data_IF_106290141662
#
_entry.id   IF_106290141662
#
_cell.length_a   1.000
_cell.length_b   1.000
_cell.length_c   1.000
_cell.angle_alpha   90.00
_cell.angle_beta   90.00
_cell.angle_gamma   90.00
#
_symmetry.space_group_name_H-M   'P 1'
#
loop_
_entity.id
_entity.type
_entity.pdbx_description
1 polymer ?
#
# COMPACT_ATOMS: atom_id res chain seq x y z
N UNK A 1 -17.31 -51.87 9.45
CA UNK A 1 -17.45 -50.11 8.84
C UNK A 1 -16.77 -49.31 9.49
N UNK A 2 -15.67 -48.44 8.75
CA UNK A 2 -15.33 -47.57 9.54
C UNK A 2 -15.76 -46.13 9.59
N UNK A 3 -16.35 -46.02 10.88
CA UNK A 3 -16.60 -44.48 11.27
C UNK A 3 -15.86 -43.63 11.35
N UNK A 4 -16.40 -42.86 10.07
CA UNK A 4 -15.56 -41.24 9.38
C UNK A 4 -16.00 -40.39 10.14
N UNK A 5 -15.26 -39.46 11.55
CA UNK A 5 -14.71 -39.14 12.61
C UNK A 5 -15.40 -37.16 11.50
N UNK A 6 -16.49 -37.00 11.43
CA UNK A 6 -16.34 -35.20 10.61
C UNK A 6 -14.70 -34.51 11.35
N UNK A 7 -14.61 -33.45 10.50
CA UNK A 7 -14.05 -32.88 10.79
C UNK A 7 -14.14 -31.87 11.76
N UNK A 8 -14.11 -31.84 13.21
CA UNK A 8 -14.10 -30.75 14.25
C UNK A 8 -13.48 -29.56 13.30
N UNK A 9 -14.77 -28.56 12.94
CA UNK A 9 -14.43 -27.47 12.05
C UNK A 9 -14.37 -26.64 13.68
N UNK A 10 -12.55 -25.99 13.80
CA UNK A 10 -12.13 -25.08 14.81
C UNK A 10 -12.75 -23.75 14.40
N UNK A 11 -14.30 -23.74 14.78
CA UNK A 11 -14.82 -22.39 14.94
C UNK A 11 -13.84 -21.63 15.77
N UNK A 12 -13.21 -20.76 15.03
CA UNK A 12 -12.53 -19.74 15.84
C UNK A 12 -12.92 -18.51 16.06
N UNK A 13 -12.99 -18.97 17.64
CA UNK A 13 -14.21 -17.89 18.12
C UNK A 13 -13.01 -16.36 18.79
N UNK A 14 -12.36 -16.23 17.82
CA UNK A 14 -12.02 -14.78 17.54
C UNK A 14 -13.30 -13.93 18.05
N UNK A 15 -13.91 -12.97 18.79
CA UNK A 15 -14.49 -11.90 18.75
C UNK A 15 -14.04 -10.87 17.82
N UNK A 16 -13.40 -11.02 17.48
CA UNK A 16 -12.66 -9.59 16.90
C UNK A 16 -12.89 -9.68 15.80
N UNK A 17 -12.83 -11.09 14.48
CA UNK A 17 -12.90 -11.61 13.28
C UNK A 17 -14.27 -11.06 13.25
N UNK A 18 -15.28 -11.50 13.81
CA UNK A 18 -17.13 -11.81 13.19
C UNK A 18 -16.91 -10.41 13.74
N UNK A 19 -16.69 -9.57 14.30
CA UNK A 19 -16.85 -7.76 14.73
C UNK A 19 -16.28 -7.25 13.42
N UNK A 20 -14.99 -7.47 12.69
CA UNK A 20 -14.63 -7.17 11.82
C UNK A 20 -15.45 -7.81 10.18
N UNK A 21 -15.79 -8.82 10.21
CA UNK A 21 -17.14 -9.53 8.93
C UNK A 21 -18.24 -8.72 8.76
N UNK A 22 -18.85 -7.98 9.82
CA UNK A 22 -20.21 -7.86 9.70
C UNK A 22 -19.51 -6.23 9.57
N UNK A 23 -18.68 -5.35 10.10
CA UNK A 23 -18.34 -4.19 9.63
C UNK A 23 -17.83 -3.51 8.56
N UNK A 24 -16.97 -4.88 7.50
CA UNK A 24 -16.95 -5.23 6.57
C UNK A 24 -18.14 -5.23 5.21
N UNK A 25 -19.08 -5.61 5.60
CA UNK A 25 -20.70 -5.55 5.18
C UNK A 25 -21.26 -4.41 5.00
N UNK A 26 -20.95 -3.39 6.35
CA UNK A 26 -22.14 -2.11 6.14
C UNK A 26 -21.11 -1.30 5.40
N UNK A 27 -20.22 -0.85 5.17
CA UNK A 27 -19.55 0.48 4.99
C UNK A 27 -19.25 -0.07 3.36
N UNK A 28 -19.99 0.03 2.70
CA UNK A 28 -19.83 0.18 0.87
C UNK A 28 -19.27 1.24 0.64
N UNK A 29 -18.02 1.90 1.50
CA UNK A 29 -17.49 3.63 0.96
C UNK A 29 -16.29 3.37 2.55
N UNK A 30 -16.12 2.87 3.32
CA UNK A 30 -14.76 2.83 4.08
C UNK A 30 -13.33 2.22 2.87
N UNK A 31 -13.10 3.08 2.86
CA UNK A 31 -11.44 3.37 2.73
C UNK A 31 -10.62 2.23 3.95
N UNK A 32 -10.10 0.93 3.37
CA UNK A 32 -9.39 0.16 4.32
C UNK A 32 -8.36 0.80 4.84
N UNK A 33 -8.17 2.30 5.40
CA UNK A 33 -7.20 3.04 5.89
C UNK A 33 -7.60 3.34 7.05
N UNK A 34 -6.35 3.26 7.95
CA UNK A 34 -6.01 3.35 9.68
C UNK A 34 -5.45 5.14 9.61
N UNK A 35 -6.25 6.02 10.19
CA UNK A 35 -5.44 7.65 10.32
C UNK A 35 -4.63 7.34 11.58
N UNK A 36 -3.52 6.75 11.01
CA UNK A 36 -2.44 7.03 12.75
C UNK A 36 -1.57 8.62 12.50
N UNK A 37 -1.56 9.00 13.96
CA UNK A 37 -1.25 10.43 14.48
C UNK A 37 -0.11 10.04 15.07
N UNK A 38 1.15 10.61 14.52
CA UNK A 38 2.18 10.79 15.18
C UNK A 38 3.13 12.17 15.38
N UNK A 39 3.21 12.58 16.57
CA UNK A 39 3.55 13.65 16.58
C UNK A 39 3.48 14.92 15.40
N UNK A 40 2.22 14.97 16.16
CA UNK A 40 1.06 15.76 15.12
C UNK A 40 1.12 15.76 13.57
N UNK A 41 1.68 14.91 13.05
CA UNK A 41 1.36 14.46 11.96
C UNK A 41 0.46 13.27 11.58
N UNK A 42 -0.39 13.37 10.75
CA UNK A 42 -1.20 12.57 10.35
C UNK A 42 -1.19 11.73 8.75
N UNK A 43 -0.80 10.44 8.87
CA UNK A 43 -0.84 9.23 8.19
C UNK A 43 -1.65 8.49 8.13
N UNK A 44 -2.54 7.74 6.43
CA UNK A 44 -3.55 7.17 6.07
C UNK A 44 -2.54 5.79 6.04
N UNK A 45 -3.05 4.46 6.89
CA UNK A 45 -2.42 3.44 6.49
C UNK A 45 -3.28 2.58 6.35
N UNK A 46 -2.74 1.62 5.32
CA UNK A 46 -3.66 0.37 5.43
C UNK A 46 -3.24 -1.01 5.89
N UNK A 47 -4.02 -2.65 5.58
CA UNK A 47 -3.35 -3.71 6.26
C UNK A 47 -2.60 -3.77 5.24
N UNK A 48 -2.44 -4.00 3.99
CA UNK A 48 -1.18 -3.80 3.20
C UNK A 48 0.10 -3.02 3.30
N UNK A 49 -0.01 -1.75 3.92
CA UNK A 49 1.05 -1.24 3.93
C UNK A 49 1.70 -1.63 5.38
N UNK A 50 0.72 -2.02 6.29
CA UNK A 50 1.20 -2.20 7.92
C UNK A 50 1.83 -3.96 7.57
N UNK A 51 1.70 -4.97 7.14
CA UNK A 51 2.34 -5.92 6.18
C UNK A 51 3.20 -6.02 5.68
N UNK A 52 3.67 -5.18 4.33
CA UNK A 52 4.95 -4.43 4.01
C UNK A 52 5.99 -4.19 5.05
N UNK A 53 5.32 -3.23 6.07
CA UNK A 53 6.66 -3.26 7.55
C UNK A 53 6.77 -4.20 8.25
N UNK A 54 5.87 -4.58 8.22
CA UNK A 54 6.32 -6.26 9.29
C UNK A 54 7.17 -7.20 8.67
N UNK A 55 7.06 -7.48 7.57
CA UNK A 55 7.71 -7.98 6.67
C UNK A 55 9.14 -7.62 5.73
N UNK A 56 9.62 -6.56 6.59
CA UNK A 56 10.82 -6.02 6.32
C UNK A 56 10.61 -5.07 4.83
N UNK A 57 10.00 -5.58 4.43
CA UNK A 57 9.47 -4.86 2.75
C UNK A 57 9.25 -3.36 2.77
N UNK A 58 9.92 -2.34 3.43
CA UNK A 58 9.63 -1.19 3.48
C UNK A 58 9.89 -0.28 2.49
N UNK A 59 10.45 -0.84 1.69
CA UNK A 59 10.51 -0.13 0.19
C UNK A 59 9.31 -0.31 -0.58
N UNK A 60 8.79 -1.34 -0.33
CA UNK A 60 7.19 -1.22 -1.03
C UNK A 60 6.05 -0.10 -0.56
N UNK A 61 6.58 -0.31 0.67
CA UNK A 61 5.24 0.77 1.41
C UNK A 61 6.12 2.09 0.58
N UNK A 62 7.55 2.36 1.05
CA UNK A 62 7.74 3.49 0.62
C UNK A 62 7.36 4.00 -1.05
N UNK A 63 7.22 3.17 -2.07
CA UNK A 63 6.87 3.07 -3.49
C UNK A 63 5.24 3.53 -3.02
N UNK A 64 4.08 3.02 -2.77
CA UNK A 64 3.09 3.30 -2.40
C UNK A 64 2.72 4.27 -2.00
N UNK A 65 3.60 4.97 -0.76
CA UNK A 65 2.71 6.30 -0.15
C UNK A 65 4.03 7.34 -1.22
N UNK A 66 5.05 7.18 -2.06
CA UNK A 66 5.53 7.92 -2.40
C UNK A 66 5.02 8.10 -3.73
N UNK A 67 4.40 7.13 -4.88
CA UNK A 67 3.28 7.34 -5.43
C UNK A 67 2.11 7.85 -5.74
N UNK A 68 1.21 7.94 -4.66
CA UNK A 68 0.18 8.57 -4.19
C UNK A 68 0.47 9.86 -3.66
N UNK A 69 1.47 10.27 -3.34
CA UNK A 69 1.99 11.84 -3.28
C UNK A 69 2.54 12.61 -4.76
N UNK A 70 3.08 11.79 -5.70
CA UNK A 70 3.46 12.41 -6.84
C UNK A 70 2.49 12.14 -7.83
N UNK A 71 1.50 11.21 -8.06
CA UNK A 71 0.68 10.85 -9.09
C UNK A 71 0.30 12.20 -10.13
N UNK A 72 -0.54 13.09 -9.68
CA UNK A 72 -0.97 14.19 -10.06
C UNK A 72 0.20 15.37 -10.64
N UNK A 73 1.54 14.76 -10.23
CA UNK A 73 2.41 15.68 -11.37
C UNK A 73 2.69 15.41 -12.57
N UNK A 74 2.19 14.00 -13.07
CA UNK A 74 2.19 13.17 -13.97
C UNK A 74 0.82 13.21 -14.96
N UNK A 75 1.13 13.39 -16.13
CA UNK A 75 0.07 13.17 -16.99
C UNK A 75 -0.29 11.97 -17.23
N UNK A 76 -1.44 11.56 -17.64
CA UNK A 76 -2.46 10.01 -17.67
C UNK A 76 -1.32 9.37 -18.48
N UNK A 77 -1.16 9.90 -19.35
CA UNK A 77 0.01 8.52 -20.62
C UNK A 77 1.85 8.24 -20.19
N UNK A 78 2.27 8.83 -19.00
CA UNK A 78 3.61 8.56 -18.47
C UNK A 78 3.35 7.76 -16.99
N UNK A 79 1.93 7.13 -16.70
CA UNK A 79 1.67 6.87 -15.52
C UNK A 79 2.49 5.49 -14.99
N UNK A 80 2.59 4.57 -15.85
CA UNK A 80 3.20 3.54 -16.32
C UNK A 80 4.51 2.90 -16.34
N UNK A 81 5.30 4.52 -16.84
CA UNK A 81 6.36 4.76 -16.95
C UNK A 81 6.92 4.85 -15.59
N UNK A 82 6.19 6.20 -14.85
CA UNK A 82 7.30 6.73 -13.80
C UNK A 82 6.56 5.96 -12.54
N UNK A 83 5.86 5.39 -12.41
CA UNK A 83 5.85 3.82 -11.63
C UNK A 83 6.39 3.13 -11.76
N UNK A 84 7.30 2.95 -12.80
CA UNK A 84 8.55 1.72 -13.29
C UNK A 84 9.82 2.74 -12.13
N UNK A 85 9.81 3.61 -12.97
CA UNK A 85 10.84 4.52 -12.18
C UNK A 85 11.13 4.63 -11.21
N UNK A 86 9.80 4.94 -10.44
CA UNK A 86 9.79 5.54 -8.61
C UNK A 86 10.18 4.12 -8.02
N UNK A 87 10.44 2.85 -8.66
CA UNK A 87 10.02 1.46 -7.83
C UNK A 87 11.79 1.52 -7.81
N UNK A 88 12.44 1.62 -8.86
CA UNK A 88 13.54 1.70 -9.29
C UNK A 88 14.21 2.48 -8.21
N UNK A 89 13.75 3.73 -8.33
CA UNK A 89 14.61 5.13 -7.43
C UNK A 89 14.36 4.47 -5.93
N UNK A 90 13.31 3.98 -6.05
CA UNK A 90 13.11 4.02 -4.16
C UNK A 90 13.75 2.20 -3.22
N UNK A 91 14.18 1.64 -4.58
CA UNK A 91 14.67 -0.25 -4.54
C UNK A 91 15.87 -0.56 -4.66
N UNK A 92 16.65 0.23 -5.69
CA UNK A 92 17.73 0.96 -6.08
C UNK A 92 19.03 1.45 -5.57
N UNK A 93 19.71 1.31 -4.98
CA UNK A 93 20.72 2.35 -4.25
C UNK A 93 21.69 2.87 -5.71
N UNK A 94 21.53 2.35 -7.06
CA UNK A 94 22.58 3.41 -7.55
C UNK A 94 22.10 4.02 -8.58
N UNK A 95 22.62 4.72 -9.48
CA UNK A 95 22.41 6.17 -10.05
C UNK A 95 20.92 6.91 -10.16
N UNK A 96 20.88 7.31 -8.98
CA UNK A 96 19.63 7.78 -8.13
C UNK A 96 19.40 9.37 -8.97
N UNK A 97 20.41 9.86 -9.37
CA UNK A 97 19.90 10.93 -10.09
C UNK A 97 19.85 10.84 -11.35
N UNK A 98 19.99 10.18 -12.22
CA UNK A 98 19.66 9.85 -13.54
C UNK A 98 18.38 9.54 -13.51
N UNK A 99 17.74 8.49 -12.80
CA UNK A 99 16.43 7.89 -12.06
C UNK A 99 15.40 9.00 -11.94
N UNK A 100 15.89 10.21 -11.26
CA UNK A 100 15.54 11.21 -10.63
C UNK A 100 15.04 12.27 -12.13
N UNK A 101 16.32 12.19 -12.81
CA UNK A 101 16.23 13.30 -13.98
C UNK A 101 15.51 13.14 -14.90
N UNK A 102 15.14 11.44 -15.35
CA UNK A 102 14.10 10.73 -16.20
C UNK A 102 12.51 11.11 -15.23
N UNK A 103 12.40 10.84 -14.15
CA UNK A 103 11.14 11.04 -13.54
C UNK A 103 10.99 12.63 -13.33
N UNK A 104 11.70 13.69 -13.16
CA UNK A 104 11.51 15.01 -13.63
C UNK A 104 10.68 15.23 -14.84
N UNK A 105 11.93 14.78 -15.97
CA UNK A 105 11.40 14.95 -17.42
C UNK A 105 10.57 14.38 -17.45
N UNK A 106 9.10 13.49 -16.83
CA UNK A 106 8.32 13.11 -16.91
C UNK A 106 6.93 13.98 -16.61
N UNK A 107 7.40 14.73 -15.70
CA UNK A 107 6.59 15.40 -15.09
C UNK A 107 5.59 16.71 -16.02
N UNK A 108 4.57 17.24 -15.81
CA UNK A 108 4.11 18.78 -16.42
C UNK A 108 4.96 19.18 -16.02
N UNK A 109 5.25 20.49 -17.68
CA UNK A 109 6.10 21.69 -17.40
C UNK A 109 6.49 22.26 -16.30
N UNK A 110 4.85 22.57 -15.61
CA UNK A 110 4.85 23.63 -14.54
C UNK A 110 5.54 23.36 -13.24
N UNK A 111 5.70 21.68 -12.82
CA UNK A 111 5.89 20.76 -11.85
C UNK A 111 7.27 19.92 -12.07
N UNK A 112 8.23 20.71 -13.02
CA UNK A 112 9.53 20.15 -12.97
C UNK A 112 10.24 20.81 -12.29
#
# INVERSE_FOLDING_TARGET
MVAKLKPDVFVNTNPFLEAMYKERLSHKGYSDKIALSINDKKYNVNSKDIENILDGKGDLFKKRTLWEFVRDLFPGSHIKEVKGLIYEFVTKVDNKAEVFDKIKSLAKKEQQ
#
